data_IF_117437985673
#
_entry.id   IF_117437985673
#
_cell.length_a   1.000
_cell.length_b   1.000
_cell.length_c   1.000
_cell.angle_alpha   90.00
_cell.angle_beta   90.00
_cell.angle_gamma   90.00
#
_symmetry.space_group_name_H-M   'P 1'
#
loop_
_entity.id
_entity.type
_entity.pdbx_description
1 polymer ?
#
# COMPACT_ATOMS: atom_id res chain seq x y z
N UNK A 1 1.70 12.72 11.77
CA UNK A 1 1.16 13.13 10.66
C UNK A 1 1.92 12.01 9.81
N UNK A 2 1.32 11.16 8.89
CA UNK A 2 1.82 10.11 7.92
C UNK A 2 1.49 10.60 7.02
N UNK A 3 2.56 11.13 6.06
CA UNK A 3 2.18 11.28 4.74
C UNK A 3 2.06 10.58 3.10
N UNK A 4 1.42 9.73 3.95
CA UNK A 4 1.08 8.71 2.70
C UNK A 4 -0.62 9.08 1.78
N UNK A 5 -0.14 9.37 0.61
CA UNK A 5 -1.52 9.38 -0.02
C UNK A 5 -1.87 8.33 -0.54
N UNK A 6 -3.19 7.36 -0.01
CA UNK A 6 -4.12 6.46 -0.23
C UNK A 6 -5.18 6.71 -1.28
N UNK A 7 -5.34 6.61 -2.64
CA UNK A 7 -6.72 6.83 -2.98
C UNK A 7 -7.89 6.07 -2.07
N UNK A 8 -8.98 6.79 -1.86
CA UNK A 8 -9.87 6.42 -1.03
C UNK A 8 -10.64 4.64 -1.71
N UNK A 9 -10.70 5.02 -2.84
CA UNK A 9 -11.16 3.45 -3.62
C UNK A 9 -10.31 2.08 -3.66
N UNK A 10 -8.75 2.68 -3.21
CA UNK A 10 -7.79 1.59 -2.66
C UNK A 10 -8.17 0.89 -1.69
N UNK A 11 -8.89 -0.87 -1.80
CA UNK A 11 -8.88 -1.84 -0.77
C UNK A 11 -7.81 -2.13 -0.33
N UNK A 12 -7.40 -1.91 0.78
CA UNK A 12 -6.49 -2.45 1.50
C UNK A 12 -7.13 -3.30 2.89
N UNK A 13 -6.84 -4.12 3.48
CA UNK A 13 -7.06 -5.40 4.57
C UNK A 13 -6.98 -4.78 5.78
N UNK A 14 -7.20 -5.71 6.93
CA UNK A 14 -7.03 -5.76 8.01
C UNK A 14 -5.46 -5.92 8.18
N UNK A 15 -4.81 -4.94 9.24
CA UNK A 15 -3.03 -5.28 9.53
C UNK A 15 -2.04 -5.22 8.04
N UNK A 16 -2.57 -4.05 7.71
CA UNK A 16 -1.41 -3.23 6.75
C UNK A 16 -0.91 -2.47 7.02
N UNK A 17 0.33 -2.43 7.17
CA UNK A 17 1.48 -1.18 7.11
C UNK A 17 1.98 -0.22 6.22
N UNK A 18 1.52 1.17 6.04
CA UNK A 18 2.10 1.90 4.98
C UNK A 18 2.58 2.93 5.59
N UNK A 19 4.13 2.74 5.17
CA UNK A 19 4.75 3.19 5.29
C UNK A 19 4.83 4.84 4.99
N UNK A 20 5.34 5.96 5.56
CA UNK A 20 5.11 7.42 5.15
C UNK A 20 5.79 7.57 3.38
N UNK A 21 5.16 8.68 2.70
CA UNK A 21 5.25 9.36 1.58
C UNK A 21 5.35 7.94 0.60
N UNK A 22 4.40 7.00 0.87
CA UNK A 22 3.60 6.12 0.06
C UNK A 22 2.83 6.81 -0.73
N UNK A 23 2.64 6.02 -2.32
CA UNK A 23 1.46 6.80 -3.41
C UNK A 23 1.18 5.49 -3.67
N UNK A 24 -0.90 4.98 -3.62
CA UNK A 24 -1.32 4.09 -3.48
C UNK A 24 -2.45 4.58 -4.77
N UNK A 25 -2.14 3.93 -5.52
CA UNK A 25 -3.34 4.61 -6.73
C UNK A 25 -5.30 3.97 -6.66
N UNK A 26 -5.89 4.91 -7.30
CA UNK A 26 -7.61 3.92 -7.22
C UNK A 26 -7.74 2.70 -7.52
N UNK A 27 -7.00 1.76 -8.29
CA UNK A 27 -7.49 0.19 -8.32
C UNK A 27 -6.32 -0.38 -7.78
N UNK A 28 -5.91 -0.53 -6.47
CA UNK A 28 -5.00 -1.27 -5.73
C UNK A 28 -5.87 -2.05 -5.23
N UNK A 29 -5.30 -3.33 -4.92
CA UNK A 29 -5.78 -4.44 -3.91
C UNK A 29 -4.38 -4.21 -3.06
N UNK A 30 -4.33 -4.64 -1.64
CA UNK A 30 -3.31 -4.88 -0.86
C UNK A 30 -3.96 -6.06 0.38
N UNK A 31 -2.99 -7.17 0.06
CA UNK A 31 -3.75 -8.03 1.14
C UNK A 31 -3.74 -7.75 2.62
N UNK A 32 -3.96 -8.81 3.74
CA UNK A 32 -3.45 -8.93 4.74
C UNK A 32 -2.66 -9.33 5.10
N UNK A 33 -1.68 -8.30 6.57
CA UNK A 33 -0.71 -8.66 7.03
C UNK A 33 0.60 -7.94 6.47
N UNK A 34 0.27 -7.15 5.18
CA UNK A 34 1.26 -6.65 4.50
C UNK A 34 2.00 -5.39 4.69
N UNK A 35 3.46 -5.51 4.41
CA UNK A 35 3.92 -3.52 5.23
C UNK A 35 4.80 -3.27 3.62
N UNK A 36 4.15 -2.47 3.64
CA UNK A 36 4.62 -1.10 2.08
C UNK A 36 5.34 -0.82 2.74
N UNK A 37 6.89 -0.48 2.42
CA UNK A 37 7.87 0.11 2.78
C UNK A 37 7.60 1.75 2.13
N UNK A 38 8.26 2.96 3.29
CA UNK A 38 8.64 4.26 2.73
C UNK A 38 8.92 4.28 1.22
N UNK A 39 8.21 5.56 0.88
CA UNK A 39 8.41 6.17 -0.10
C UNK A 39 8.01 4.94 -1.70
N UNK A 40 7.34 3.59 -1.33
CA UNK A 40 6.68 3.10 -2.41
C UNK A 40 5.41 3.55 -2.94
N UNK A 41 5.61 3.48 -4.68
CA UNK A 41 4.36 4.02 -5.46
C UNK A 41 3.84 2.30 -6.23
N UNK A 42 2.68 1.88 -5.53
CA UNK A 42 1.88 1.31 -6.17
C UNK A 42 0.86 1.60 -7.15
N UNK A 43 0.92 1.40 -7.92
CA UNK A 43 -0.25 2.10 -9.46
C UNK A 43 -1.45 1.39 -9.65
N UNK A 44 -2.19 1.72 -10.58
CA UNK A 44 -3.36 1.12 -11.06
C UNK A 44 -3.35 -0.36 -10.95
N UNK A 45 -4.75 -0.82 -10.71
CA UNK A 45 -4.80 -2.45 -10.86
C UNK A 45 -3.72 -3.27 -10.05
N UNK A 46 -2.69 -3.20 -9.65
CA UNK A 46 -1.56 -3.90 -8.82
C UNK A 46 -2.78 -4.90 -7.67
N UNK A 47 -2.55 -5.90 -7.14
CA UNK A 47 -2.60 -6.97 -6.47
C UNK A 47 -1.63 -7.49 -5.49
N UNK A 48 -1.51 -7.13 -4.53
CA UNK A 48 -0.57 -7.72 -3.40
C UNK A 48 -1.39 -8.57 -2.29
N UNK A 49 -0.70 -9.93 -2.89
CA UNK A 49 -1.26 -10.96 -1.71
C UNK A 49 -1.09 -10.64 -0.40
N UNK A 50 -1.52 -11.65 0.51
CA UNK A 50 -1.12 -11.44 2.13
C UNK A 50 -0.02 -11.70 2.45
N UNK A 51 0.42 -11.22 3.82
CA UNK A 51 1.50 -11.47 4.26
C UNK A 51 2.78 -11.05 3.07
N UNK A 52 3.14 -10.22 2.29
CA UNK A 52 4.13 -9.73 1.35
C UNK A 52 4.86 -8.45 1.98
N UNK A 53 5.73 -8.37 1.63
CA UNK A 53 6.44 -6.96 1.97
C UNK A 53 7.27 -6.14 0.25
N UNK A 54 6.77 -5.02 0.82
CA UNK A 54 7.04 -4.11 -0.19
C UNK A 54 8.84 -3.34 0.05
N UNK A 55 9.76 -3.71 -0.06
CA UNK A 55 10.53 -2.60 0.45
C UNK A 55 10.83 -1.18 -0.17
N UNK A 56 11.47 0.02 0.86
CA UNK A 56 11.67 0.97 0.20
C UNK A 56 11.94 1.31 -1.26
N UNK A 57 11.55 2.26 -1.77
CA UNK A 57 11.55 2.75 -3.23
C UNK A 57 10.89 3.81 -4.02
#
# INVERSE_FOLDING_TARGET
>A
MQFSSVHPNARIAANVEIGPYCYIAENVEIGEGCVIGPHATIFDYVKIGKNCKVFPG
#
